data_IF_684185767878
#
_entry.id   IF_684185767878
#
_cell.length_a   1.000
_cell.length_b   1.000
_cell.length_c   1.000
_cell.angle_alpha   90.00
_cell.angle_beta   90.00
_cell.angle_gamma   90.00
#
_symmetry.space_group_name_H-M   'P 1'
#
loop_
_entity.id
_entity.type
_entity.pdbx_description
1 polymer ?
#
# COMPACT_ATOMS: atom_id res chain seq x y z
N UNK A 1 69.22 -3.59 -1.99
CA UNK A 1 70.19 -4.99 -2.09
C UNK A 1 69.11 -5.90 -2.21
N UNK A 2 69.12 -6.22 -4.28
CA UNK A 2 69.13 -7.57 -4.73
C UNK A 2 67.78 -8.52 -4.58
N UNK A 3 66.71 -8.53 -5.39
CA UNK A 3 67.58 -9.26 -6.75
C UNK A 3 66.14 -10.00 -6.96
N UNK A 4 65.85 -9.52 -7.89
CA UNK A 4 65.65 -10.51 -9.32
C UNK A 4 64.92 -12.31 -9.34
N UNK A 5 63.73 -12.41 -10.37
CA UNK A 5 63.64 -13.89 -10.67
C UNK A 5 62.27 -14.52 -10.54
N UNK A 6 62.06 -15.07 -11.42
CA UNK A 6 61.91 -15.02 -12.98
C UNK A 6 60.53 -15.68 -13.45
N UNK A 7 59.81 -15.22 -14.51
CA UNK A 7 59.42 -16.09 -15.58
C UNK A 7 59.20 -17.52 -15.72
N UNK A 8 57.45 -17.91 -15.95
CA UNK A 8 57.63 -19.37 -16.49
C UNK A 8 56.02 -19.04 -16.91
N UNK A 9 55.49 -18.66 -18.01
CA UNK A 9 54.98 -19.35 -19.39
C UNK A 9 54.18 -20.29 -18.90
N UNK A 10 53.05 -20.93 -19.23
CA UNK A 10 52.47 -21.99 -19.02
C UNK A 10 51.22 -21.87 -20.04
N UNK A 11 50.90 -22.12 -20.89
CA UNK A 11 49.92 -22.00 -22.17
C UNK A 11 49.01 -23.63 -21.77
N UNK A 12 48.02 -23.25 -21.71
CA UNK A 12 47.28 -24.50 -21.99
C UNK A 12 46.01 -24.27 -22.18
N UNK A 13 45.52 -24.47 -23.75
CA UNK A 13 44.47 -24.81 -24.54
C UNK A 13 43.10 -24.58 -23.64
N UNK A 14 42.40 -24.17 -23.90
CA UNK A 14 40.92 -24.03 -23.93
C UNK A 14 40.51 -24.98 -24.79
N UNK A 15 39.72 -26.30 -24.39
CA UNK A 15 38.84 -26.66 -25.23
C UNK A 15 37.81 -26.47 -25.37
N UNK A 16 36.87 -26.13 -26.26
CA UNK A 16 35.80 -26.06 -26.79
C UNK A 16 34.89 -27.39 -26.71
N UNK A 17 34.20 -27.59 -25.63
CA UNK A 17 32.97 -28.60 -25.81
C UNK A 17 32.16 -27.69 -26.04
N UNK A 18 31.36 -27.67 -27.80
CA UNK A 18 30.11 -27.54 -27.98
C UNK A 18 29.44 -28.74 -28.21
N UNK A 19 28.84 -28.95 -27.04
CA UNK A 19 27.48 -29.46 -26.97
C UNK A 19 26.24 -29.10 -27.98
N UNK A 20 26.10 -29.53 -29.11
CA UNK A 20 25.31 -28.97 -29.94
C UNK A 20 23.95 -29.98 -29.36
N UNK A 21 22.84 -29.57 -28.35
CA UNK A 21 21.60 -30.30 -28.28
C UNK A 21 20.98 -29.85 -29.44
N UNK A 22 20.31 -30.81 -30.30
CA UNK A 22 19.75 -31.18 -31.52
C UNK A 22 18.09 -31.11 -30.35
N UNK A 23 17.38 -29.77 -30.78
CA UNK A 23 16.18 -29.77 -30.19
C UNK A 23 14.95 -30.78 -31.47
N UNK A 24 14.82 -31.93 -30.36
CA UNK A 24 14.11 -33.10 -31.05
C UNK A 24 12.48 -31.96 -30.96
N UNK A 25 12.54 -31.28 -31.74
CA UNK A 25 10.61 -30.54 -31.90
C UNK A 25 9.77 -31.77 -31.72
N UNK A 26 9.57 -31.78 -30.54
CA UNK A 26 7.81 -33.05 -29.51
C UNK A 26 6.91 -32.42 -31.17
N UNK A 27 6.31 -33.23 -31.82
CA UNK A 27 5.19 -33.24 -32.45
C UNK A 27 3.77 -33.25 -31.81
N UNK A 28 3.80 -32.93 -30.94
CA UNK A 28 2.98 -33.24 -29.61
C UNK A 28 2.66 -31.91 -28.84
N UNK A 29 3.83 -30.72 -29.07
CA UNK A 29 3.67 -29.15 -28.47
C UNK A 29 2.36 -29.06 -28.66
N UNK A 30 1.17 -28.60 -27.56
CA UNK A 30 0.33 -28.00 -28.07
C UNK A 30 0.68 -26.53 -28.55
N UNK A 31 0.01 -26.60 -29.86
CA UNK A 31 -0.41 -24.72 -30.68
C UNK A 31 -0.36 -23.50 -29.55
N UNK A 32 0.58 -23.47 -29.26
CA UNK A 32 0.66 -22.07 -28.36
C UNK A 32 -0.07 -21.16 -29.04
N UNK A 33 -1.18 -20.90 -29.16
CA UNK A 33 -1.88 -20.09 -29.76
C UNK A 33 -1.15 -18.42 -29.40
N UNK A 34 -0.60 -17.56 -30.37
CA UNK A 34 -0.27 -15.93 -29.97
C UNK A 34 -0.97 -15.63 -28.83
N UNK A 35 -0.56 -15.44 -27.61
CA UNK A 35 -1.58 -14.59 -26.63
C UNK A 35 -1.35 -13.32 -27.41
N UNK A 36 -2.29 -12.92 -28.44
CA UNK A 36 -2.83 -11.34 -28.61
C UNK A 36 -2.83 -10.85 -28.04
N UNK A 37 -1.94 -9.83 -27.76
CA UNK A 37 -1.49 -8.91 -26.25
C UNK A 37 -1.86 -8.77 -25.06
N UNK A 38 -2.32 -9.38 -23.98
CA UNK A 38 -2.83 -8.74 -22.95
C UNK A 38 -2.89 -7.63 -23.28
N UNK A 39 -4.50 -7.15 -23.42
CA UNK A 39 -4.96 -6.25 -23.81
C UNK A 39 -4.89 -5.30 -22.44
N UNK A 40 -4.20 -4.12 -22.62
CA UNK A 40 -3.92 -3.62 -21.68
C UNK A 40 -5.07 -2.91 -21.08
N UNK A 41 -5.52 -3.15 -20.03
CA UNK A 41 -6.86 -2.37 -19.12
C UNK A 41 -6.60 -1.09 -19.37
N UNK A 42 -7.63 -0.48 -20.44
CA UNK A 42 -7.95 0.93 -20.19
C UNK A 42 -7.52 1.95 -18.72
N UNK A 43 -5.97 2.39 -18.92
CA UNK A 43 -5.26 3.09 -18.02
C UNK A 43 -6.38 4.73 -18.38
N UNK A 44 -6.74 4.71 -17.07
CA UNK A 44 -7.93 5.49 -16.53
C UNK A 44 -7.30 6.64 -16.35
N UNK A 45 -7.35 7.75 -17.19
CA UNK A 45 -6.11 9.09 -17.06
C UNK A 45 -7.26 9.77 -15.77
N UNK A 46 -6.58 9.97 -14.98
CA UNK A 46 -6.91 10.38 -13.19
C UNK A 46 -6.38 11.62 -13.52
N UNK A 47 -7.25 12.19 -14.33
CA UNK A 47 -7.02 13.96 -14.45
C UNK A 47 -8.23 14.77 -13.69
N UNK A 48 -8.53 14.17 -12.27
CA UNK A 48 -9.22 14.80 -11.11
C UNK A 48 -8.77 15.75 -10.16
N UNK A 49 -10.08 16.45 -9.63
CA UNK A 49 -9.80 17.82 -8.72
C UNK A 49 -10.97 17.17 -7.51
N UNK A 50 -10.10 16.79 -6.47
CA UNK A 50 -10.98 16.63 -5.38
C UNK A 50 -12.41 17.58 -5.02
N UNK A 51 -13.25 17.27 -5.22
CA UNK A 51 -14.91 17.50 -5.00
C UNK A 51 -15.37 17.82 -3.34
N UNK A 52 -15.48 16.57 -3.31
CA UNK A 52 -16.06 15.82 -2.04
C UNK A 52 -15.39 14.52 -1.32
N UNK A 53 -15.79 14.51 -0.47
CA UNK A 53 -15.26 12.79 0.68
C UNK A 53 -16.84 12.51 0.63
N UNK A 54 -17.06 11.07 0.96
CA UNK A 54 -18.04 10.44 1.89
C UNK A 54 -17.28 9.76 2.67
N UNK A 55 -17.41 9.36 3.88
CA UNK A 55 -16.62 8.35 4.74
C UNK A 55 -17.51 7.45 5.11
N UNK A 56 -17.92 6.20 5.21
CA UNK A 56 -18.77 5.51 5.91
C UNK A 56 -18.16 4.31 6.89
N UNK A 57 -18.60 4.68 8.05
CA UNK A 57 -18.31 3.55 8.91
C UNK A 57 -19.46 1.94 9.15
N UNK A 58 -19.18 1.03 8.65
CA UNK A 58 -20.78 0.24 8.57
C UNK A 58 -20.73 0.12 10.19
N UNK A 59 -22.60 0.18 10.46
CA UNK A 59 -22.77 -0.12 12.08
C UNK A 59 -22.84 -1.55 12.77
N UNK A 60 -22.36 -2.66 11.77
CA UNK A 60 -21.73 -4.15 12.84
C UNK A 60 -20.43 -3.99 12.63
N UNK A 61 -19.96 -2.86 11.98
CA UNK A 61 -18.38 -3.01 12.74
C UNK A 61 -18.22 -3.13 14.40
N UNK A 62 -17.74 -4.14 14.99
CA UNK A 62 -16.57 -4.11 16.20
C UNK A 62 -15.73 -3.65 16.90
N UNK A 63 -16.32 -3.03 18.00
CA UNK A 63 -14.97 -1.81 18.63
C UNK A 63 -14.22 -2.56 20.03
N UNK A 64 -13.42 -2.41 19.73
CA UNK A 64 -12.56 -2.65 21.48
C UNK A 64 -11.21 -1.72 21.66
N UNK A 65 -12.23 -1.26 23.33
CA UNK A 65 -11.49 -0.64 24.38
C UNK A 65 -10.54 -1.04 25.04
N UNK A 66 -10.46 -2.42 24.79
CA UNK A 66 -9.50 -3.30 25.53
C UNK A 66 -7.98 -2.44 25.26
N UNK A 67 -6.87 -2.70 26.34
CA UNK A 67 -5.87 -2.89 26.21
C UNK A 67 -5.04 -3.83 26.54
N UNK A 68 -4.96 -5.06 25.31
CA UNK A 68 -4.51 -5.97 25.20
C UNK A 68 -3.08 -6.26 24.39
N UNK A 69 -2.52 -7.31 24.12
CA UNK A 69 -1.50 -7.15 22.95
C UNK A 69 -2.05 -7.27 21.76
N UNK A 70 -3.37 -7.96 21.29
CA UNK A 70 -4.26 -8.29 20.04
C UNK A 70 -6.28 -8.38 20.88
N UNK A 71 -6.40 -7.08 20.48
CA UNK A 71 -7.66 -7.09 20.41
C UNK A 71 -8.62 -7.81 19.76
N UNK A 72 -9.73 -8.72 19.37
CA UNK A 72 -10.45 -9.52 18.90
C UNK A 72 -11.66 -8.06 18.54
N UNK A 73 -11.53 -7.21 17.37
CA UNK A 73 -12.51 -6.29 17.22
C UNK A 73 -11.90 -5.95 15.78
N UNK A 74 -12.83 -5.11 14.43
CA UNK A 74 -12.73 -4.30 13.26
C UNK A 74 -11.97 -3.35 13.73
N UNK A 75 -12.42 -2.89 14.78
CA UNK A 75 -11.57 -1.11 14.91
C UNK A 75 -11.38 -0.91 16.27
N UNK A 76 -9.74 -1.05 16.33
CA UNK A 76 -8.78 -0.80 17.21
C UNK A 76 -8.11 0.58 17.43
N UNK A 77 -8.61 1.37 18.35
CA UNK A 77 -8.03 2.77 17.97
C UNK A 77 -8.27 3.11 19.50
N UNK A 78 -6.79 3.95 19.30
CA UNK A 78 -6.42 4.63 21.13
C UNK A 78 -5.40 5.85 20.77
N UNK A 79 -5.67 6.11 19.55
CA UNK A 79 -4.33 7.48 19.79
C UNK A 79 -5.38 8.87 19.75
N UNK A 80 -6.52 8.61 20.43
CA UNK A 80 -7.28 9.63 20.85
C UNK A 80 -8.19 9.33 22.37
N UNK A 81 -8.17 10.42 22.74
CA UNK A 81 -9.09 9.94 24.07
C UNK A 81 -10.38 8.91 23.88
N UNK A 82 -11.15 8.42 25.22
CA UNK A 82 -12.43 7.69 25.03
C UNK A 82 -13.13 8.84 23.84
N UNK A 83 -13.80 7.57 23.18
CA UNK A 83 -15.38 8.68 22.98
C UNK A 83 -15.55 7.82 21.50
N UNK A 84 -15.92 8.63 20.65
CA UNK A 84 -16.80 8.14 19.25
C UNK A 84 -15.97 7.55 18.26
N UNK A 85 -15.44 6.55 17.99
CA UNK A 85 -14.35 5.90 17.33
C UNK A 85 -15.04 5.96 15.73
N UNK A 86 -15.66 6.01 15.31
CA UNK A 86 -16.57 6.03 13.60
C UNK A 86 -15.72 7.15 13.71
N UNK A 87 -16.35 8.13 14.43
CA UNK A 87 -16.27 9.66 14.01
C UNK A 87 -14.62 10.16 14.33
N UNK A 88 -13.82 9.58 15.04
CA UNK A 88 -12.80 9.68 15.04
C UNK A 88 -11.45 9.37 13.60
N UNK A 89 -11.78 8.19 13.60
CA UNK A 89 -11.20 7.35 12.32
C UNK A 89 -11.64 8.48 11.34
N UNK A 90 -13.10 8.67 10.90
CA UNK A 90 -13.84 9.91 9.94
C UNK A 90 -12.88 10.79 9.87
N UNK A 91 -12.63 11.62 10.86
CA UNK A 91 -11.53 12.76 10.82
C UNK A 91 -9.94 12.22 10.59
N UNK A 92 -9.33 11.28 11.01
CA UNK A 92 -8.28 10.87 9.90
C UNK A 92 -8.30 10.47 8.42
N UNK A 93 -9.24 9.76 8.07
CA UNK A 93 -9.12 9.49 6.77
C UNK A 93 -9.73 10.48 6.20
N UNK A 94 -11.07 11.93 6.33
CA UNK A 94 -10.78 13.34 5.51
C UNK A 94 -9.53 13.85 5.57
N UNK A 95 -8.89 14.26 6.76
CA UNK A 95 -7.57 14.81 6.63
C UNK A 95 -7.01 14.31 5.66
N UNK A 96 -6.08 12.78 5.28
CA UNK A 96 -5.48 12.31 4.60
C UNK A 96 -6.45 12.22 3.50
N UNK A 97 -7.18 12.51 2.60
CA UNK A 97 -7.98 12.41 1.52
C UNK A 97 -7.53 13.89 1.33
N UNK A 98 -8.33 14.82 2.25
CA UNK A 98 -7.56 16.39 1.90
C UNK A 98 -6.09 16.56 1.84
N UNK A 99 -5.71 16.02 1.99
CA UNK A 99 -3.91 16.49 1.87
C UNK A 99 -3.40 15.97 0.58
N UNK A 100 -4.03 14.50 -0.01
CA UNK A 100 -3.63 13.62 -1.05
C UNK A 100 -4.70 14.68 -1.72
N UNK A 101 -5.99 15.28 -1.74
CA UNK A 101 -6.41 16.12 -2.65
C UNK A 101 -5.40 17.00 -3.39
N UNK A 102 -4.44 18.16 -2.46
CA UNK A 102 -3.67 19.23 -2.74
C UNK A 102 -2.78 18.74 -3.72
N UNK A 103 -2.69 17.30 -4.18
CA UNK A 103 -2.08 17.13 -5.35
C UNK A 103 -3.03 16.59 -6.50
N UNK A 104 -4.38 16.79 -6.61
CA UNK A 104 -5.10 16.53 -7.33
C UNK A 104 -6.13 17.61 -8.27
N UNK A 105 -4.74 18.33 -9.15
CA UNK A 105 -5.01 19.49 -10.15
C UNK A 105 -5.69 19.55 -11.53
N UNK A 106 -6.44 18.46 -11.67
CA UNK A 106 -6.82 17.48 -12.52
C UNK A 106 -8.46 18.51 -12.96
N UNK A 107 -8.65 18.41 -14.49
CA UNK A 107 -10.22 19.18 -14.59
C UNK A 107 -11.23 18.81 -14.00
N UNK A 108 -11.44 17.26 -14.10
CA UNK A 108 -12.47 16.78 -13.37
C UNK A 108 -13.01 16.30 -12.00
N UNK A 109 -13.93 17.38 -11.36
CA UNK A 109 -14.34 17.01 -10.29
C UNK A 109 -14.50 15.53 -9.96
N UNK A 110 -14.20 15.11 -8.86
CA UNK A 110 -14.87 14.19 -8.25
C UNK A 110 -15.35 14.16 -6.70
N UNK A 111 -16.35 13.21 -6.03
CA UNK A 111 -16.29 12.64 -4.84
C UNK A 111 -15.70 10.98 -4.67
N UNK A 112 -15.12 11.01 -3.89
CA UNK A 112 -14.47 10.24 -3.26
C UNK A 112 -15.20 9.60 -2.25
N UNK A 113 -15.32 8.61 -2.34
CA UNK A 113 -16.39 6.94 -1.76
C UNK A 113 -15.19 6.18 -0.64
N UNK A 114 -15.50 6.29 0.67
CA UNK A 114 -14.62 5.34 1.63
C UNK A 114 -15.85 4.85 1.87
N UNK A 115 -15.98 3.11 2.47
CA UNK A 115 -16.14 2.33 2.99
C UNK A 115 -15.36 1.08 4.09
N UNK A 116 -15.29 2.13 5.54
CA UNK A 116 -14.33 1.15 6.09
C UNK A 116 -14.69 -0.26 6.25
N UNK A 117 -13.65 -0.79 6.37
CA UNK A 117 -13.12 -2.23 6.40
C UNK A 117 -12.93 -3.10 7.47
N UNK A 118 -11.62 -2.65 8.18
CA UNK A 118 -10.85 -2.13 8.98
C UNK A 118 -10.20 -1.20 9.60
N UNK A 119 -10.08 -1.49 10.88
CA UNK A 119 -9.24 -0.40 11.75
C UNK A 119 -8.17 -0.61 12.85
N UNK A 120 -7.78 -1.42 12.54
CA UNK A 120 -7.01 -1.84 13.65
C UNK A 120 -5.52 -1.38 14.06
N UNK A 121 -5.51 -0.29 15.06
CA UNK A 121 -4.28 0.12 15.51
C UNK A 121 -3.59 -0.71 16.74
N UNK A 122 -2.58 -0.09 16.94
CA UNK A 122 -1.83 -1.01 18.26
C UNK A 122 -2.50 0.13 19.37
N UNK A 123 -2.86 -1.19 20.52
CA UNK A 123 -2.63 -0.31 21.56
C UNK A 123 -1.61 -0.50 22.61
N UNK A 124 -1.66 0.71 23.32
CA UNK A 124 -0.62 1.30 24.57
C UNK A 124 0.40 0.16 24.56
N UNK A 125 -0.30 -0.96 25.00
CA UNK A 125 0.24 -2.13 25.69
C UNK A 125 1.23 -2.82 24.60
N UNK A 126 0.82 -3.04 23.14
CA UNK A 126 1.49 -3.08 22.43
C UNK A 126 2.14 -2.12 21.70
N UNK A 127 2.07 -0.89 21.53
CA UNK A 127 2.60 -0.32 21.48
C UNK A 127 4.04 0.85 22.03
N UNK A 128 3.81 0.45 23.29
CA UNK A 128 5.34 0.88 24.27
C UNK A 128 5.76 -0.89 24.49
N UNK A 129 5.48 -1.75 24.10
CA UNK A 129 6.52 -3.19 24.35
C UNK A 129 6.91 -3.62 22.79
N UNK A 130 6.45 -4.29 22.01
CA UNK A 130 6.73 -5.02 21.07
C UNK A 130 6.38 -4.33 19.51
N UNK A 131 5.19 -3.46 19.31
CA UNK A 131 5.08 -2.71 18.03
C UNK A 131 3.91 -4.02 17.33
N UNK A 132 4.01 -3.60 16.20
CA UNK A 132 3.70 -4.68 15.11
C UNK A 132 2.87 -3.60 13.86
N UNK A 133 1.79 -3.98 13.74
CA UNK A 133 1.00 -3.55 12.16
C UNK A 133 0.03 -2.60 12.35
N UNK A 134 -0.11 -1.67 11.91
CA UNK A 134 -1.44 -0.72 11.76
C UNK A 134 -2.25 -1.92 10.42
N UNK A 135 -3.49 -2.22 10.83
CA UNK A 135 -4.11 -2.97 9.60
C UNK A 135 -5.45 -2.14 9.43
N UNK A 136 -5.23 -1.75 8.21
CA UNK A 136 -6.26 -0.60 7.87
C UNK A 136 -7.01 -1.22 6.84
N UNK A 137 -7.90 -1.81 6.27
CA UNK A 137 -8.62 -1.65 4.78
C UNK A 137 -9.97 -0.94 4.11
N UNK A 138 -10.16 -0.76 3.60
CA UNK A 138 -11.15 0.28 2.87
C UNK A 138 -11.29 -0.48 1.79
N UNK A 139 -13.02 0.24 1.42
CA UNK A 139 -13.01 -0.29 -0.15
C UNK A 139 -13.40 1.46 -1.09
N UNK A 140 -12.49 1.93 -1.98
CA UNK A 140 -12.98 3.13 -2.37
C UNK A 140 -13.50 2.75 -3.61
N UNK A 141 -14.05 4.25 -4.01
CA UNK A 141 -15.18 4.43 -5.05
C UNK A 141 -14.52 5.83 -5.68
N UNK A 142 -14.46 5.63 -6.62
CA UNK A 142 -14.75 7.18 -7.59
C UNK A 142 -16.01 7.76 -7.91
N UNK A 143 -16.44 9.15 -7.98
CA UNK A 143 -17.98 9.52 -8.94
C UNK A 143 -17.24 10.57 -9.11
N UNK A 144 -18.09 11.13 -10.31
CA UNK A 144 -18.39 12.18 -10.95
C UNK A 144 -19.39 13.40 -10.12
N UNK A 145 -18.27 14.19 -9.78
CA UNK A 145 -18.86 14.90 -8.45
C UNK A 145 -20.37 15.84 -8.97
N UNK A 146 -20.87 16.19 -10.80
CA UNK A 146 -21.07 16.36 -11.03
C UNK A 146 -22.42 15.29 -11.67
N UNK A 147 -22.62 14.44 -11.75
CA UNK A 147 -23.27 13.53 -11.94
C UNK A 147 -24.06 12.28 -11.34
N UNK A 148 -22.80 12.16 -10.51
CA UNK A 148 -23.01 10.92 -9.44
C UNK A 148 -22.50 9.84 -9.51
N UNK A 149 -22.66 9.67 -11.19
CA UNK A 149 -21.99 8.12 -11.82
C UNK A 149 -20.37 7.80 -11.61
N UNK A 150 -20.85 6.42 -11.32
CA UNK A 150 -19.21 5.64 -11.00
C UNK A 150 -18.25 6.05 -12.13
N UNK A 151 -17.10 6.42 -11.77
CA UNK A 151 -16.05 6.59 -12.80
C UNK A 151 -14.97 5.24 -12.77
N UNK A 152 -14.46 5.27 -11.59
CA UNK A 152 -13.86 4.02 -10.85
C UNK A 152 -14.68 3.10 -10.01
N UNK A 153 -14.89 1.96 -10.31
CA UNK A 153 -15.95 0.90 -9.60
C UNK A 153 -15.25 0.69 -8.42
N UNK A 154 -15.80 0.59 -7.42
CA UNK A 154 -15.15 -0.10 -6.42
C UNK A 154 -14.39 -1.41 -5.79
N UNK A 155 -13.14 -0.74 -5.39
CA UNK A 155 -12.08 -1.07 -4.85
C UNK A 155 -11.63 -1.73 -3.62
N UNK A 156 -10.82 -2.64 -3.14
CA UNK A 156 -10.45 -2.68 -2.13
C UNK A 156 -9.10 -2.61 -1.67
N UNK A 157 -8.69 -1.28 -0.65
CA UNK A 157 -7.32 -1.03 -0.54
C UNK A 157 -6.57 -1.51 0.43
N UNK A 158 -5.79 -1.92 0.32
CA UNK A 158 -4.74 -2.23 1.47
C UNK A 158 -4.12 -1.45 2.15
N UNK A 159 -3.70 -0.91 3.46
CA UNK A 159 -3.61 0.70 3.90
C UNK A 159 -2.56 -0.45 5.29
N UNK A 160 -2.01 -1.54 4.84
CA UNK A 160 -1.09 -1.93 5.72
C UNK A 160 0.12 -1.34 6.15
N UNK A 161 0.87 -1.37 7.26
CA UNK A 161 2.03 -0.40 7.28
C UNK A 161 2.98 -0.98 8.85
N UNK A 162 4.09 -0.73 8.68
CA UNK A 162 4.36 -1.24 10.07
C UNK A 162 4.37 -0.32 11.12
N UNK A 163 3.98 -0.66 12.37
CA UNK A 163 3.81 0.35 13.47
C UNK A 163 5.04 0.43 14.47
N UNK A 164 5.16 1.21 14.76
CA UNK A 164 6.29 1.64 15.73
C UNK A 164 6.20 0.82 17.35
N UNK A 165 7.13 0.06 17.76
CA UNK A 165 7.29 -0.33 19.39
C UNK A 165 8.19 0.21 20.19
N UNK A 166 7.96 0.31 21.50
CA UNK A 166 8.80 0.32 22.53
C UNK A 166 9.19 1.84 22.75
N UNK A 167 10.74 1.92 22.51
CA UNK A 167 11.55 3.14 22.59
C UNK A 167 11.08 4.05 21.23
N UNK A 168 11.31 3.12 19.86
CA UNK A 168 11.27 4.13 18.75
C UNK A 168 9.61 4.63 18.87
N UNK A 169 8.49 4.04 19.36
CA UNK A 169 7.21 4.47 19.31
C UNK A 169 7.28 5.50 20.11
N UNK A 170 8.13 5.56 21.30
CA UNK A 170 8.28 6.67 22.69
C UNK A 170 9.23 7.82 21.69
N UNK A 171 10.11 7.44 21.14
CA UNK A 171 10.93 8.63 20.46
C UNK A 171 9.77 9.55 19.45
N UNK A 172 9.47 9.00 18.47
CA UNK A 172 8.43 9.00 17.58
C UNK A 172 7.23 10.22 18.18
N UNK A 173 6.93 9.97 19.24
CA UNK A 173 6.09 10.65 20.55
C UNK A 173 6.61 11.83 20.52
N UNK A 174 7.25 12.09 21.42
CA UNK A 174 8.61 12.90 21.99
C UNK A 174 8.77 13.88 20.77
N UNK A 175 8.77 13.33 19.23
CA UNK A 175 9.00 14.37 18.45
C UNK A 175 7.98 14.68 17.25
N UNK A 176 6.81 14.64 18.02
CA UNK A 176 5.36 14.85 17.09
C UNK A 176 4.95 14.09 16.47
N UNK A 177 5.46 13.09 16.31
CA UNK A 177 5.00 11.70 15.26
C UNK A 177 4.59 10.46 15.54
N UNK A 178 2.97 11.48 16.73
CA UNK A 178 2.50 10.29 17.19
C UNK A 178 1.86 8.87 16.31
N UNK A 179 1.30 8.11 16.59
CA UNK A 179 0.39 7.24 16.14
C UNK A 179 -0.64 8.02 15.26
N UNK A 180 -1.80 8.74 15.78
CA UNK A 180 -2.13 9.45 15.00
C UNK A 180 -1.63 10.29 13.48
N UNK A 181 -0.83 11.18 13.64
CA UNK A 181 -0.13 11.66 12.57
C UNK A 181 0.62 10.79 11.53
N UNK A 182 1.51 9.86 12.02
CA UNK A 182 1.79 8.80 11.29
C UNK A 182 0.86 8.08 10.26
N UNK A 183 -0.88 7.78 10.93
CA UNK A 183 -1.25 7.09 9.99
C UNK A 183 -2.00 8.02 9.30
N UNK A 184 -2.11 8.78 9.33
CA UNK A 184 -2.76 10.51 8.74
C UNK A 184 -1.52 10.26 7.04
N UNK A 185 -0.70 10.51 7.83
CA UNK A 185 0.67 10.80 6.39
C UNK A 185 0.62 9.56 5.99
N UNK A 186 0.69 8.53 5.93
CA UNK A 186 0.45 7.53 5.44
C UNK A 186 -0.76 7.01 4.23
N UNK A 187 -1.62 7.26 4.97
CA UNK A 187 -2.77 7.23 4.11
C UNK A 187 -3.12 8.47 3.40
N UNK A 188 -2.66 9.69 3.89
CA UNK A 188 -2.25 10.81 2.50
C UNK A 188 -1.64 10.40 1.33
N UNK A 189 -0.36 9.84 1.66
CA UNK A 189 0.26 9.21 0.60
C UNK A 189 -0.35 8.25 -0.29
N UNK A 190 -1.07 7.04 0.58
CA UNK A 190 -1.54 6.12 -0.65
C UNK A 190 -2.98 6.67 -1.19
N UNK A 191 -3.13 7.51 -0.63
CA UNK A 191 -4.65 8.03 -1.45
C UNK A 191 -4.13 8.99 -2.70
N UNK A 192 -3.11 9.84 -2.18
CA UNK A 192 -2.52 10.29 -3.54
C UNK A 192 -1.44 9.68 -4.58
N UNK A 193 -1.53 8.48 -4.21
CA UNK A 193 -1.15 7.38 -5.46
C UNK A 193 -1.99 6.82 -5.73
N UNK A 194 -3.23 6.26 -4.83
CA UNK A 194 -4.32 5.77 -5.49
C UNK A 194 -5.45 6.58 -6.45
N UNK A 195 -5.58 8.08 -5.92
CA UNK A 195 -5.92 9.26 -7.17
C UNK A 195 -5.39 9.54 -8.37
N UNK A 196 -4.17 9.99 -8.22
CA UNK A 196 -3.49 10.66 -9.33
C UNK A 196 -2.76 9.47 -10.36
N UNK A 197 -2.51 8.50 -9.82
CA UNK A 197 -2.26 7.19 -10.35
C UNK A 197 -0.01 7.71 -10.12
N UNK A 198 0.24 8.62 -9.79
CA UNK A 198 1.11 8.19 -9.17
C UNK A 198 1.64 7.42 -8.33
N UNK A 199 2.54 6.48 -8.57
CA UNK A 199 3.04 5.32 -7.70
C UNK A 199 4.33 6.21 -7.59
N UNK A 200 4.69 6.22 -6.40
CA UNK A 200 6.22 6.64 -5.50
C UNK A 200 6.66 4.80 -5.51
N UNK A 201 7.22 4.49 -7.03
CA UNK A 201 8.11 3.97 -7.10
C UNK A 201 8.36 1.93 -6.54
N UNK A 202 7.60 2.12 -5.42
CA UNK A 202 6.96 0.76 -5.19
C UNK A 202 5.93 -0.56 -5.59
N UNK A 203 6.67 -1.62 -6.11
CA UNK A 203 5.65 -2.70 -6.52
C UNK A 203 4.60 -2.97 -5.11
N UNK A 204 3.11 -2.47 -5.51
CA UNK A 204 1.77 -3.08 -4.97
C UNK A 204 2.20 -4.77 -5.06
N UNK A 205 2.71 -5.53 -3.82
CA UNK A 205 2.51 -6.70 -3.99
C UNK A 205 1.13 -7.31 -4.33
N UNK A 206 1.66 -8.03 -5.85
CA UNK A 206 1.15 -9.05 -6.23
C UNK A 206 0.79 -10.47 -5.09
N UNK A 207 -0.30 -10.78 -5.78
CA UNK A 207 -0.90 -12.12 -4.54
C UNK A 207 0.64 -12.98 -4.94
N UNK A 208 0.78 -13.52 -3.26
CA UNK A 208 1.35 -14.75 -2.91
C UNK A 208 1.31 -15.66 -3.34
N UNK A 209 1.70 -16.63 -4.26
CA UNK A 209 0.98 -17.90 -4.48
C UNK A 209 1.01 -19.06 -3.50
#
# INVERSE_FOLDING_TARGET
MNILKLVALGTVCAVMSACSGVDVVSRNAPLETPRLGAEQAPQVLRDYALHSIRFAVPEDMTVSEANSYYPIADIVWRGDPLGNRAEQISAIFQTAIRQAGGSMTGARPVTVDVDLVRFHSLTERTRYSVGGVHSIKFDLTVRDALTGNVIEPTRRIDGDFAALGGYAALAADNAGQTQKVRITAHLASLFAAELTGMTNGAPVGGPAS
#
